data_IF_311652593011
#
_entry.id   IF_311652593011
#
_cell.length_a   1.000
_cell.length_b   1.000
_cell.length_c   1.000
_cell.angle_alpha   90.00
_cell.angle_beta   90.00
_cell.angle_gamma   90.00
#
_symmetry.space_group_name_H-M   'P 1'
#
loop_
_entity.id
_entity.type
_entity.pdbx_description
1 polymer ?
#
# COMPACT_ATOMS: atom_id res chain seq x y z
N UNK A 1 -17.52 -28.54 -26.99
CA UNK A 1 -17.72 -29.36 -25.74
C UNK A 1 -15.90 -28.34 -25.33
N UNK A 2 -16.72 -27.64 -23.82
CA UNK A 2 -15.09 -26.89 -23.31
C UNK A 2 -14.39 -28.16 -22.20
N UNK A 3 -13.07 -28.20 -22.35
CA UNK A 3 -12.28 -28.60 -21.56
C UNK A 3 -11.17 -27.44 -20.60
N UNK A 4 -11.41 -26.05 -20.81
CA UNK A 4 -10.50 -25.53 -19.56
C UNK A 4 -10.33 -26.49 -17.82
N UNK A 5 -8.68 -27.39 -18.09
CA UNK A 5 -8.26 -27.84 -17.25
C UNK A 5 -7.02 -28.85 -17.63
N UNK A 6 -5.67 -27.73 -17.49
CA UNK A 6 -4.54 -27.77 -17.95
C UNK A 6 -3.58 -26.35 -17.83
N UNK A 7 -4.23 -25.09 -17.34
CA UNK A 7 -3.25 -23.90 -16.76
C UNK A 7 -2.51 -24.87 -15.57
N UNK A 8 -1.70 -25.60 -16.25
CA UNK A 8 -0.45 -26.31 -15.34
C UNK A 8 -0.19 -24.76 -14.15
N UNK A 9 -0.13 -24.83 -12.76
CA UNK A 9 -0.08 -23.73 -12.00
C UNK A 9 1.46 -24.81 -11.40
N UNK A 10 2.30 -24.54 -12.67
CA UNK A 10 3.34 -23.87 -11.97
C UNK A 10 3.93 -23.26 -11.05
N UNK A 11 3.41 -23.15 -9.60
CA UNK A 11 4.42 -22.44 -8.41
C UNK A 11 5.29 -22.30 -8.83
N UNK A 12 5.48 -21.24 -9.77
CA UNK A 12 7.25 -20.46 -9.69
C UNK A 12 7.35 -20.17 -8.33
N UNK A 13 7.96 -20.64 -7.74
CA UNK A 13 8.55 -20.43 -6.64
C UNK A 13 9.48 -19.07 -6.98
N UNK A 14 8.51 -18.16 -6.06
CA UNK A 14 9.73 -16.52 -6.51
C UNK A 14 11.07 -16.84 -5.97
N UNK A 15 12.12 -16.71 -6.57
CA UNK A 15 13.23 -16.92 -6.74
C UNK A 15 14.29 -15.98 -5.77
N UNK A 16 12.98 -14.25 -6.02
CA UNK A 16 14.08 -13.19 -5.60
C UNK A 16 13.29 -12.11 -6.26
N UNK A 17 13.96 -10.71 -6.20
CA UNK A 17 13.77 -9.63 -6.76
C UNK A 17 14.85 -9.44 -7.97
N UNK A 18 15.09 -9.84 -8.79
CA UNK A 18 15.87 -9.04 -9.52
C UNK A 18 16.85 -7.89 -9.48
N UNK A 19 15.99 -6.78 -8.99
CA UNK A 19 16.63 -5.72 -8.43
C UNK A 19 15.46 -5.05 -6.96
N UNK A 20 15.83 -5.26 -6.23
CA UNK A 20 14.78 -5.03 -4.81
C UNK A 20 14.73 -3.49 -4.73
N UNK A 21 15.87 -2.88 -5.34
CA UNK A 21 15.60 -1.16 -4.95
C UNK A 21 14.35 -0.48 -5.72
N UNK A 22 14.26 -1.57 -6.93
CA UNK A 22 13.50 -1.41 -8.26
C UNK A 22 12.36 -2.47 -8.55
N UNK A 23 11.62 -2.79 -7.87
CA UNK A 23 10.90 -3.84 -8.56
C UNK A 23 9.94 -3.64 -9.37
N UNK A 24 9.57 -4.84 -10.39
CA UNK A 24 8.60 -4.84 -11.21
C UNK A 24 7.73 -5.07 -10.43
N UNK A 25 6.47 -4.92 -10.91
CA UNK A 25 4.52 -4.94 -10.32
C UNK A 25 4.71 -6.92 -10.13
N UNK A 26 4.91 -7.21 -11.08
CA UNK A 26 5.02 -8.43 -11.09
C UNK A 26 5.89 -9.50 -10.23
N UNK A 27 7.32 -8.80 -9.85
CA UNK A 27 8.30 -9.13 -8.83
C UNK A 27 7.27 -9.24 -7.96
N UNK A 28 6.85 -8.12 -7.20
CA UNK A 28 6.24 -7.69 -6.17
C UNK A 28 5.21 -8.24 -5.30
N UNK A 29 4.00 -8.38 -6.78
CA UNK A 29 3.10 -9.06 -6.11
C UNK A 29 3.16 -10.92 -6.41
N UNK A 30 4.42 -11.32 -7.03
CA UNK A 30 4.42 -12.58 -6.68
C UNK A 30 4.88 -12.83 -5.27
N UNK A 31 5.86 -11.99 -4.92
CA UNK A 31 6.40 -11.35 -3.33
C UNK A 31 5.21 -11.66 -2.39
N UNK A 32 4.49 -10.80 -2.82
CA UNK A 32 3.30 -10.41 -1.65
C UNK A 32 2.37 -11.74 -0.89
N UNK A 33 2.37 -12.68 -2.41
CA UNK A 33 1.66 -13.65 -2.67
C UNK A 33 2.69 -15.44 -1.94
N UNK A 34 3.82 -14.95 -1.71
CA UNK A 34 4.69 -15.78 -0.99
C UNK A 34 6.04 -14.97 -0.06
N UNK A 35 5.77 -14.47 0.80
CA UNK A 35 6.20 -13.62 1.54
C UNK A 35 7.44 -13.71 1.97
N UNK A 36 7.52 -15.29 2.64
CA UNK A 36 8.21 -15.68 3.17
C UNK A 36 9.37 -16.42 2.10
N UNK A 37 9.50 -16.22 0.93
CA UNK A 37 10.14 -16.59 -0.13
C UNK A 37 11.35 -15.57 0.03
N UNK A 38 11.05 -14.38 0.37
CA UNK A 38 12.53 -13.48 0.71
C UNK A 38 11.96 -12.58 2.08
N UNK A 39 13.02 -12.81 3.30
CA UNK A 39 12.51 -12.27 4.39
C UNK A 39 12.95 -10.60 4.26
N UNK A 40 11.37 -9.86 4.44
CA UNK A 40 11.82 -8.65 4.85
C UNK A 40 13.30 -8.40 5.36
N UNK A 41 13.71 -9.45 6.12
CA UNK A 41 15.24 -8.67 6.39
C UNK A 41 16.63 -8.75 5.81
N UNK A 42 15.97 -9.43 4.63
CA UNK A 42 16.73 -9.52 3.43
C UNK A 42 16.68 -8.29 2.48
N UNK A 43 15.54 -7.29 2.90
CA UNK A 43 15.07 -6.45 2.16
C UNK A 43 16.15 -5.33 2.23
N UNK A 44 16.52 -4.18 1.43
CA UNK A 44 17.23 -2.92 1.67
C UNK A 44 16.35 -2.79 3.17
N UNK A 45 16.95 -1.79 3.55
CA UNK A 45 17.17 -0.36 4.85
C UNK A 45 15.72 0.35 4.11
N UNK A 46 14.59 0.30 5.06
CA UNK A 46 13.99 1.73 4.07
C UNK A 46 12.96 0.89 2.87
N UNK A 47 12.62 -0.61 2.85
CA UNK A 47 12.80 -0.66 1.32
C UNK A 47 10.63 -0.62 1.42
N UNK A 48 10.05 -0.46 2.34
CA UNK A 48 8.73 0.68 2.27
C UNK A 48 8.26 1.25 1.30
N UNK A 49 9.79 2.16 2.05
CA UNK A 49 9.91 3.84 1.43
C UNK A 49 10.89 3.70 -0.67
N UNK A 50 11.14 2.41 -0.67
CA UNK A 50 12.11 2.68 -1.86
C UNK A 50 10.60 2.24 -2.82
N UNK A 51 9.84 1.49 -2.51
CA UNK A 51 8.69 1.11 -2.98
C UNK A 51 7.50 1.50 -3.04
N UNK A 52 7.41 2.35 -2.17
CA UNK A 52 6.19 3.34 -2.39
C UNK A 52 5.65 4.41 -3.39
N UNK A 53 6.53 4.36 -4.06
CA UNK A 53 6.65 5.09 -5.49
C UNK A 53 5.12 5.42 -6.33
N UNK A 54 5.09 6.20 -7.54
CA UNK A 54 4.30 6.20 -8.69
C UNK A 54 4.18 5.18 -9.04
N UNK A 55 5.24 4.45 -9.34
CA UNK A 55 5.55 2.91 -10.19
C UNK A 55 4.99 2.18 -9.48
N UNK A 56 4.87 1.35 -8.44
CA UNK A 56 4.24 0.47 -7.52
C UNK A 56 3.10 0.80 -6.86
N UNK A 57 2.64 2.00 -6.88
CA UNK A 57 1.28 2.41 -6.08
C UNK A 57 0.46 1.56 -7.16
N UNK A 58 0.30 1.58 -8.00
CA UNK A 58 -1.44 0.82 -8.02
C UNK A 58 -1.16 -0.40 -7.57
N UNK A 59 -0.40 -1.52 -8.02
CA UNK A 59 0.22 -2.79 -7.27
C UNK A 59 -0.28 -2.47 -5.81
N UNK A 60 0.43 -2.33 -5.09
CA UNK A 60 0.68 -1.64 -3.84
C UNK A 60 -0.81 -1.72 -3.01
N UNK A 61 -1.61 -0.67 -4.18
CA UNK A 61 -3.38 -0.75 -4.06
C UNK A 61 -3.78 -1.92 -3.95
N UNK A 62 -3.92 -2.54 -5.24
CA UNK A 62 -4.93 -3.72 -5.20
C UNK A 62 -3.74 -4.35 -4.03
N UNK A 63 -2.93 -5.09 -3.64
CA UNK A 63 -2.55 -5.63 -2.50
C UNK A 63 -2.84 -5.40 -1.27
N UNK A 64 -2.93 -4.02 -1.41
CA UNK A 64 -3.97 -3.73 0.08
C UNK A 64 -5.17 -3.57 0.12
N UNK A 65 -6.17 -3.85 -0.91
CA UNK A 65 -7.41 -3.93 -1.23
C UNK A 65 -7.58 -5.61 -0.83
N UNK A 66 -6.91 -6.77 -1.44
CA UNK A 66 -7.12 -8.03 -1.24
C UNK A 66 -7.15 -8.40 -0.27
N UNK A 67 -8.26 -8.70 0.32
CA UNK A 67 -8.18 -9.64 1.73
C UNK A 67 -7.25 -11.32 1.96
N UNK A 68 -7.20 -11.98 0.70
CA UNK A 68 -6.66 -13.12 0.56
C UNK A 68 -4.83 -12.60 0.51
N UNK A 69 -4.17 -11.46 0.23
CA UNK A 69 -2.96 -11.35 0.20
C UNK A 69 -2.06 -11.40 1.48
N UNK A 70 -1.06 -12.54 1.49
CA UNK A 70 0.00 -12.63 3.05
C UNK A 70 0.26 -11.30 3.25
N UNK A 71 0.94 -10.26 2.13
CA UNK A 71 1.72 -9.40 2.30
C UNK A 71 0.96 -8.09 2.77
N UNK A 72 -0.46 -8.19 2.52
CA UNK A 72 -1.83 -6.96 2.82
C UNK A 72 -1.39 -5.91 3.78
N UNK A 73 -1.03 -6.43 4.78
CA UNK A 73 -0.31 -5.35 5.93
C UNK A 73 0.60 -4.81 5.00
N UNK A 74 1.63 -5.02 4.81
CA UNK A 74 2.75 -4.43 4.49
C UNK A 74 2.51 -3.15 3.24
N UNK A 75 1.60 -3.92 2.20
CA UNK A 75 1.02 -2.97 1.25
C UNK A 75 0.10 -1.96 2.27
N UNK A 76 -0.67 -2.54 2.67
CA UNK A 76 -1.29 -1.18 3.74
C UNK A 76 -0.33 -0.16 4.21
N UNK A 77 0.53 -0.32 4.95
CA UNK A 77 2.16 0.45 5.12
C UNK A 77 2.50 1.43 4.02
N UNK A 78 2.71 0.67 3.21
CA UNK A 78 3.12 1.48 1.90
C UNK A 78 2.46 2.45 1.39
N UNK A 79 0.92 2.25 1.49
CA UNK A 79 -0.07 3.04 1.21
C UNK A 79 -0.21 4.18 2.19
N UNK A 80 0.08 4.12 3.48
CA UNK A 80 0.34 5.21 4.18
C UNK A 80 0.97 5.73 3.70
N UNK A 81 2.33 5.10 3.61
CA UNK A 81 3.69 6.19 2.95
C UNK A 81 3.46 7.29 1.69
N UNK A 82 3.00 6.01 0.63
CA UNK A 82 2.23 6.59 -0.55
C UNK A 82 1.82 8.08 -0.36
N UNK A 83 0.54 8.01 0.43
CA UNK A 83 -0.51 9.14 0.70
C UNK A 83 0.58 10.23 1.05
N UNK A 84 1.32 10.16 2.24
CA UNK A 84 2.48 11.25 3.32
C UNK A 84 2.99 11.82 2.25
N UNK A 85 3.56 11.22 1.39
CA UNK A 85 4.01 11.88 -0.28
C UNK A 85 3.05 12.50 -1.06
N UNK A 86 2.04 12.31 -1.18
CA UNK A 86 0.75 12.75 -1.70
C UNK A 86 0.19 13.87 -1.22
N UNK A 87 -0.22 14.34 -0.04
CA UNK A 87 -0.23 15.42 0.47
C UNK A 87 0.26 16.46 0.68
N UNK A 88 1.80 16.51 0.35
CA UNK A 88 2.64 17.55 0.53
C UNK A 88 2.41 18.49 0.11
N UNK A 89 2.57 19.62 0.16
CA UNK A 89 1.99 21.04 -0.63
C UNK A 89 2.71 21.23 -1.92
N UNK A 90 4.12 20.72 -2.19
CA UNK A 90 4.56 20.55 -3.76
C UNK A 90 4.24 18.45 -4.35
N UNK A 91 3.93 18.34 -4.06
CA UNK A 91 3.07 16.92 -4.81
C UNK A 91 3.00 17.17 -6.11
N UNK A 92 3.06 16.81 -6.88
CA UNK A 92 2.34 16.42 -8.17
C UNK A 92 0.82 16.76 -8.62
N UNK A 93 0.32 17.56 -9.36
CA UNK A 93 -1.33 17.32 -9.53
C UNK A 93 -1.59 15.85 -10.00
N UNK A 94 -0.81 14.89 -10.91
CA UNK A 94 -0.63 13.90 -11.27
C UNK A 94 -0.81 13.30 -9.75
N UNK A 95 0.13 13.01 -8.95
CA UNK A 95 0.29 12.16 -7.65
C UNK A 95 -1.27 12.54 -6.78
N UNK A 96 -1.08 13.61 -6.71
CA UNK A 96 -2.57 14.19 -5.87
C UNK A 96 -4.09 13.64 -6.70
N UNK A 97 -4.01 13.62 -7.66
CA UNK A 97 -5.01 13.24 -8.43
C UNK A 97 -5.17 11.28 -8.36
N UNK A 98 -4.02 10.67 -8.36
CA UNK A 98 -4.20 9.72 -8.08
C UNK A 98 -4.61 9.08 -6.76
N UNK A 99 -3.75 9.56 -6.01
CA UNK A 99 -4.35 9.26 -4.23
C UNK A 99 -6.20 9.61 -4.29
N UNK A 100 -6.25 10.38 -4.81
CA UNK A 100 -7.71 10.92 -4.73
C UNK A 100 -8.95 9.69 -4.93
N UNK A 101 -8.38 8.90 -6.96
CA UNK A 101 -8.84 7.81 -7.19
C UNK A 101 -8.76 6.35 -6.25
N UNK A 102 -7.74 6.32 -5.71
CA UNK A 102 -7.29 5.66 -4.50
C UNK A 102 -8.35 5.58 -3.52
N UNK A 103 -8.09 6.25 -2.60
CA UNK A 103 -9.25 7.01 -2.09
C UNK A 103 -10.69 7.06 -2.05
N UNK A 104 -11.27 7.62 -3.31
CA UNK A 104 -12.48 6.79 -3.36
C UNK A 104 -13.21 5.26 -3.92
N UNK A 105 -12.41 5.06 -4.63
CA UNK A 105 -12.19 3.15 -4.61
C UNK A 105 -12.27 2.50 -3.30
N UNK A 106 -11.31 2.92 -2.30
CA UNK A 106 -11.23 2.55 -1.06
C UNK A 106 -12.48 2.65 -0.17
N UNK A 107 -12.81 3.94 -0.25
CA UNK A 107 -14.15 4.14 -0.04
C UNK A 107 -15.40 3.15 0.01
N UNK A 108 -15.31 3.12 -1.39
CA UNK A 108 -16.69 2.19 -2.37
C UNK A 108 -16.87 1.14 -1.70
N UNK A 109 -16.03 0.17 -1.57
CA UNK A 109 -15.71 -0.99 -1.84
C UNK A 109 -14.74 -1.47 -1.42
N UNK A 110 -13.99 -0.87 -0.37
CA UNK A 110 -12.49 -1.48 0.86
C UNK A 110 -13.24 -1.70 1.76
N UNK A 111 -12.80 -2.61 2.56
CA UNK A 111 -12.93 -3.11 3.81
C UNK A 111 -12.41 -2.10 4.95
N UNK A 112 -13.04 -2.84 6.19
CA UNK A 112 -12.25 -1.46 6.95
C UNK A 112 -11.33 -0.78 7.30
N UNK A 113 -9.92 -1.57 7.03
CA UNK A 113 -8.87 -1.00 7.16
C UNK A 113 -8.95 -0.14 5.98
N UNK A 114 -9.18 -0.83 4.72
CA UNK A 114 -8.96 0.22 3.71
C UNK A 114 -9.84 1.54 3.89
N UNK A 115 -10.73 1.61 4.28
CA UNK A 115 -11.76 2.64 4.47
C UNK A 115 -11.42 3.64 5.56
N UNK A 116 -10.88 3.17 6.14
CA UNK A 116 -10.09 3.83 7.19
C UNK A 116 -8.29 5.08 6.69
N UNK A 117 -8.11 3.95 6.01
CA UNK A 117 -6.80 4.38 5.70
C UNK A 117 -7.29 5.78 4.36
N UNK A 118 -8.27 5.63 4.10
CA UNK A 118 -9.20 6.84 2.80
C UNK A 118 -9.24 7.94 3.46
N UNK A 119 -10.47 7.71 4.54
CA UNK A 119 -10.74 8.56 5.57
C UNK A 119 -9.64 9.49 6.21
N UNK A 120 -8.56 8.77 6.59
CA UNK A 120 -7.06 9.60 6.94
C UNK A 120 -6.47 10.30 6.08
N UNK A 121 -6.24 9.63 5.04
CA UNK A 121 -5.66 10.01 3.63
C UNK A 121 -6.68 11.60 3.54
N UNK A 122 -7.72 11.47 3.47
CA UNK A 122 -8.91 12.93 3.48
C UNK A 122 -8.39 13.93 4.40
N UNK A 123 -8.83 13.10 5.92
CA UNK A 123 -7.95 14.38 6.63
C UNK A 123 -7.11 15.18 6.75
N UNK A 124 -5.74 14.22 6.38
CA UNK A 124 -4.79 14.84 6.05
C UNK A 124 -3.90 15.99 4.89
N UNK A 125 -4.84 15.70 3.88
CA UNK A 125 -5.49 16.46 3.06
C UNK A 125 -5.58 17.70 3.13
N UNK A 126 -6.72 17.89 4.44
CA UNK A 126 -7.28 18.97 4.63
C UNK A 126 -6.59 19.42 5.89
N UNK A 127 -5.86 18.64 6.83
CA UNK A 127 -5.92 19.09 7.71
C UNK A 127 -4.22 18.64 8.02
N UNK A 128 -3.05 18.71 7.40
CA UNK A 128 -1.58 18.58 7.42
C UNK A 128 -1.03 18.93 8.68
N UNK A 129 -1.29 19.45 9.47
CA UNK A 129 -0.98 19.67 10.97
C UNK A 129 -0.97 18.23 11.56
N UNK A 130 -1.70 17.39 11.18
CA UNK A 130 -2.09 16.11 11.76
C UNK A 130 -1.35 15.04 11.49
N UNK A 131 -0.52 15.80 10.49
CA UNK A 131 0.85 14.46 10.01
C UNK A 131 1.69 13.81 11.30
N UNK A 132 2.04 12.86 11.80
CA UNK A 132 2.65 12.03 12.42
C UNK A 132 3.75 11.35 12.08
N UNK A 133 4.89 11.15 12.32
CA UNK A 133 6.10 10.74 11.26
C UNK A 133 5.95 8.76 11.87
N UNK A 134 5.49 8.52 13.17
CA UNK A 134 5.09 6.92 13.65
C UNK A 134 4.03 6.09 13.15
N UNK A 135 2.84 7.38 13.13
CA UNK A 135 1.65 6.92 12.69
C UNK A 135 1.99 6.35 10.93
N UNK A 136 2.20 7.05 10.87
CA UNK A 136 2.28 7.51 8.82
C UNK A 136 3.63 6.83 8.38
N UNK A 137 4.85 6.91 8.39
CA UNK A 137 5.93 6.36 8.57
C UNK A 137 6.31 5.28 8.82
N UNK A 138 5.95 4.80 9.69
CA UNK A 138 6.54 3.61 10.81
C UNK A 138 5.66 2.64 11.20
N UNK A 139 4.25 2.72 10.14
CA UNK A 139 3.05 2.19 10.89
C UNK A 139 2.07 1.89 11.45
N UNK A 140 2.08 3.17 12.37
CA UNK A 140 1.47 2.99 13.76
C UNK A 140 0.05 3.25 13.28
N UNK A 141 -0.50 3.38 12.80
CA UNK A 141 -1.77 3.53 11.82
C UNK A 141 -2.52 1.93 10.83
N UNK A 142 -1.51 1.02 10.64
CA UNK A 142 -1.65 -0.08 10.45
C UNK A 142 -1.41 -1.06 11.84
N UNK A 143 -0.64 -0.49 12.76
CA UNK A 143 -0.72 -1.75 14.08
C UNK A 143 -1.91 -1.07 14.79
N UNK A 144 -2.41 0.29 15.06
CA UNK A 144 -3.62 0.83 15.87
C UNK A 144 -4.48 1.12 14.55
N UNK A 145 -5.16 0.70 13.96
CA UNK A 145 -5.75 1.45 13.27
C UNK A 145 -6.98 2.22 13.90
N UNK A 146 -7.48 3.65 13.40
CA UNK A 146 -8.29 4.68 13.82
C UNK A 146 -8.36 5.61 12.92
N UNK A 147 -9.91 5.97 12.66
CA UNK A 147 -9.53 7.38 12.17
C UNK A 147 -9.64 8.38 12.79
N UNK A 148 -8.87 9.38 12.12
CA UNK A 148 -8.09 10.62 12.32
C UNK A 148 -9.03 12.24 12.49
N UNK A 149 -8.73 12.56 13.28
CA UNK A 149 -9.30 14.04 13.55
C UNK A 149 -10.71 13.94 13.78
N UNK A 150 -11.54 12.86 14.19
CA UNK A 150 -12.31 12.86 15.39
C UNK A 150 -12.73 13.13 16.31
N UNK A 151 -11.53 13.61 17.46
CA UNK A 151 -11.34 13.92 18.51
C UNK A 151 -10.92 15.28 18.34
N UNK A 152 -11.09 16.72 17.77
CA UNK A 152 -10.94 18.03 17.84
C UNK A 152 -12.36 19.05 17.88
N UNK A 153 -12.79 19.06 19.20
CA UNK A 153 -13.70 19.49 19.56
C UNK A 153 -12.65 20.66 20.79
N UNK A 154 -11.78 21.53 20.63
CA UNK A 154 -11.17 22.03 22.12
C UNK A 154 -11.64 23.89 21.33
#
# INVERSE_FOLDING_TARGET
MNKAAALSVREATFLGFENPVDPRSTELETWAYQPESVPLSAMPRDWDLLISGDVLGPTLFELAMDRQCPARRFAQHCMYIYAADGVRQNASSQRKRRLKKFMERAEQVGDEPMQIWAHNCRVLMTRPELFDHHDWMEGGLVRNPRRLGLFNRR
#
